data_IF_033598517058
#
_entry.id   IF_033598517058
#
_cell.length_a   1.000
_cell.length_b   1.000
_cell.length_c   1.000
_cell.angle_alpha   90.00
_cell.angle_beta   90.00
_cell.angle_gamma   90.00
#
_symmetry.space_group_name_H-M   'P 1'
#
loop_
_entity.id
_entity.type
_entity.pdbx_description
1 polymer ?
#
# COMPACT_ATOMS: atom_id res chain seq x y z
N UNK A 1 -15.07 -9.00 15.77
CA UNK A 1 -15.55 -9.01 14.34
C UNK A 1 -15.36 -7.99 13.60
N UNK A 2 -15.43 -8.34 12.21
CA UNK A 2 -15.64 -7.24 11.30
C UNK A 2 -17.26 -6.77 10.78
N UNK A 3 -17.86 -6.10 10.94
CA UNK A 3 -18.97 -5.15 10.48
C UNK A 3 -18.92 -4.36 9.31
N UNK A 4 -19.40 -4.51 8.24
CA UNK A 4 -19.44 -3.39 6.71
C UNK A 4 -20.38 -2.33 7.47
N UNK A 5 -20.05 -1.24 6.76
CA UNK A 5 -21.05 -0.16 7.37
C UNK A 5 -20.26 0.64 8.58
N UNK A 6 -18.79 0.23 8.83
CA UNK A 6 -18.16 0.51 9.64
C UNK A 6 -17.08 1.35 9.49
N UNK A 7 -16.17 2.60 10.27
CA UNK A 7 -15.17 3.32 10.03
C UNK A 7 -14.23 2.64 11.16
N UNK A 8 -13.23 2.05 10.44
CA UNK A 8 -12.36 1.27 11.15
C UNK A 8 -11.38 2.54 11.65
N UNK A 9 -10.69 2.18 12.56
CA UNK A 9 -9.28 3.00 12.93
C UNK A 9 -8.42 2.22 12.06
N UNK A 10 -7.11 3.27 11.60
CA UNK A 10 -6.00 2.79 11.06
C UNK A 10 -4.93 2.69 11.60
N UNK A 11 -3.57 2.13 11.59
CA UNK A 11 -2.17 1.85 12.19
C UNK A 11 -1.82 3.29 11.83
N UNK A 12 -1.61 4.11 13.37
CA UNK A 12 -0.38 5.21 12.98
C UNK A 12 0.51 5.30 14.06
N UNK A 13 2.17 5.13 13.01
CA UNK A 13 2.27 5.48 14.56
C UNK A 13 2.93 6.27 15.48
N UNK A 14 2.27 7.64 14.85
CA UNK A 14 2.31 8.52 16.02
C UNK A 14 0.78 8.95 16.45
N UNK A 15 -0.08 7.45 16.63
CA UNK A 15 -0.97 7.95 17.06
C UNK A 15 -0.67 7.28 19.01
N UNK A 16 -0.84 8.36 19.46
CA UNK A 16 -0.61 7.75 21.04
C UNK A 16 -1.88 7.04 21.65
N UNK A 17 -2.63 7.57 20.93
CA UNK A 17 -4.43 6.58 21.52
C UNK A 17 -4.53 5.60 20.73
N UNK A 18 -3.69 4.81 20.06
CA UNK A 18 -4.23 3.41 19.09
C UNK A 18 -4.70 2.89 19.65
N UNK A 19 -4.11 2.49 20.97
CA UNK A 19 -4.66 1.28 22.01
C UNK A 19 -6.11 1.31 22.53
N UNK A 20 -6.26 2.38 22.31
CA UNK A 20 -8.47 2.64 22.44
C UNK A 20 -8.54 3.06 20.97
N UNK A 21 -8.31 2.16 20.39
CA UNK A 21 -8.83 2.36 19.03
C UNK A 21 -9.38 0.58 18.33
N UNK A 22 -9.84 0.86 17.54
CA UNK A 22 -10.29 -0.48 16.98
C UNK A 22 -9.99 -0.55 15.60
N UNK A 23 -8.45 -0.91 15.49
CA UNK A 23 -7.72 -0.64 14.25
C UNK A 23 -7.37 -2.26 13.21
N UNK A 24 -7.90 -3.10 13.85
CA UNK A 24 -7.85 -4.99 13.38
C UNK A 24 -9.59 -5.39 13.97
N UNK A 25 -9.61 -6.42 12.60
CA UNK A 25 -11.06 -6.83 12.48
C UNK A 25 -10.29 -8.88 12.74
N UNK A 26 -11.61 -9.38 13.31
CA UNK A 26 -11.82 -10.85 12.96
C UNK A 26 -12.65 -10.89 11.76
N UNK A 27 -12.20 -11.86 10.98
CA UNK A 27 -13.23 -12.60 10.05
C UNK A 27 -13.37 -13.98 10.16
N UNK A 28 -14.50 -14.66 10.19
CA UNK A 28 -14.99 -15.75 10.48
C UNK A 28 -15.36 -16.39 9.21
N UNK A 29 -14.34 -17.41 9.16
CA UNK A 29 -15.24 -18.50 8.03
C UNK A 29 -15.16 -19.82 8.36
N UNK A 30 -15.74 -20.10 9.41
CA UNK A 30 -16.37 -21.08 10.13
C UNK A 30 -14.86 -21.95 10.53
N UNK A 31 -14.21 -22.38 9.70
CA UNK A 31 -13.16 -23.54 10.48
C UNK A 31 -12.22 -22.66 11.41
N UNK A 32 -12.09 -21.19 10.74
CA UNK A 32 -10.63 -20.49 11.02
C UNK A 32 -11.56 -19.61 11.18
N UNK A 33 -10.81 -18.24 12.03
CA UNK A 33 -10.82 -17.04 12.27
C UNK A 33 -9.66 -16.65 11.68
N UNK A 34 -9.36 -15.01 10.94
CA UNK A 34 -8.56 -14.54 10.43
C UNK A 34 -8.47 -12.85 11.34
N UNK A 35 -7.15 -12.97 11.61
CA UNK A 35 -7.18 -11.42 11.92
C UNK A 35 -6.50 -10.50 10.82
N UNK A 36 -7.16 -9.59 10.50
CA UNK A 36 -6.27 -8.21 9.82
C UNK A 36 -6.30 -7.13 10.35
N UNK A 37 -5.09 -6.16 9.99
CA UNK A 37 -4.63 -5.49 10.60
C UNK A 37 -5.20 -3.88 9.97
N UNK A 38 -5.81 -3.12 9.97
CA UNK A 38 -6.38 -1.73 8.88
C UNK A 38 -4.79 -0.84 8.67
N UNK A 39 -4.52 -0.97 8.18
CA UNK A 39 -3.36 0.52 7.28
C UNK A 39 -3.69 1.42 7.06
N UNK A 40 -4.94 1.13 6.13
CA UNK A 40 -5.66 2.86 5.51
C UNK A 40 -7.07 2.67 5.55
N UNK A 41 -7.27 3.73 6.25
CA UNK A 41 -8.99 3.77 5.92
C UNK A 41 -9.98 4.41 5.11
N UNK A 42 -9.26 4.61 4.07
CA UNK A 42 -9.35 5.26 3.09
C UNK A 42 -10.11 6.77 3.13
N UNK A 43 -9.57 7.72 4.33
CA UNK A 43 -9.91 8.87 4.75
C UNK A 43 -10.95 8.90 5.89
N UNK A 44 -11.08 8.00 6.56
CA UNK A 44 -12.40 7.67 7.27
C UNK A 44 -13.58 7.12 6.63
N UNK A 45 -13.37 6.57 5.43
CA UNK A 45 -14.24 6.27 4.77
C UNK A 45 -15.40 4.67 4.92
N UNK A 46 -16.38 4.42 5.15
CA UNK A 46 -16.95 3.51 5.40
C UNK A 46 -16.39 2.23 4.32
N UNK A 47 -15.77 1.08 6.16
CA UNK A 47 -15.81 -0.01 5.14
C UNK A 47 -17.02 -1.00 4.74
N UNK A 48 -17.18 -1.09 3.49
CA UNK A 48 -18.15 -1.99 3.02
C UNK A 48 -17.62 -3.53 2.28
N UNK A 49 -16.20 -3.59 2.26
CA UNK A 49 -15.99 -4.80 1.38
C UNK A 49 -14.59 -5.68 2.87
N UNK A 50 -15.27 -6.73 3.13
CA UNK A 50 -14.64 -7.30 4.23
C UNK A 50 -13.27 -7.89 3.40
N UNK A 51 -12.48 -8.01 4.43
CA UNK A 51 -11.26 -8.34 4.06
C UNK A 51 -11.29 -10.08 4.10
N UNK A 52 -11.03 -10.60 2.70
CA UNK A 52 -10.83 -11.93 2.87
C UNK A 52 -9.50 -12.74 2.33
N UNK A 53 -9.63 -14.11 3.27
CA UNK A 53 -7.76 -14.60 2.97
C UNK A 53 -7.92 -15.01 1.44
N UNK A 54 -8.66 -14.88 0.75
CA UNK A 54 -8.26 -15.73 -0.91
C UNK A 54 -7.05 -15.18 -1.26
N UNK A 55 -6.79 -13.79 -0.98
CA UNK A 55 -5.27 -13.07 -1.07
C UNK A 55 -4.25 -13.57 -0.99
N UNK A 56 -4.62 -14.11 0.39
CA UNK A 56 -3.03 -14.97 1.17
C UNK A 56 -2.83 -15.98 0.65
N UNK A 57 -1.53 -16.02 -0.16
CA UNK A 57 -1.09 -17.57 -1.13
C UNK A 57 0.15 -17.13 -0.69
N UNK A 58 1.08 -18.27 -0.35
CA UNK A 58 2.04 -18.26 -0.02
C UNK A 58 3.12 -17.92 0.34
N UNK A 59 3.88 -17.30 -0.11
CA UNK A 59 4.95 -15.78 0.18
C UNK A 59 4.46 -14.57 0.49
N UNK A 60 3.07 -14.34 0.06
CA UNK A 60 2.59 -13.45 -0.18
C UNK A 60 1.41 -13.14 0.77
N UNK A 61 1.92 -12.93 1.92
CA UNK A 61 1.17 -12.66 3.35
C UNK A 61 0.50 -11.67 3.25
N UNK A 62 0.06 -10.62 2.60
CA UNK A 62 0.48 -9.46 2.40
C UNK A 62 -0.64 -7.88 2.34
N UNK A 63 -0.23 -7.05 2.17
CA UNK A 63 -1.04 -5.90 2.41
C UNK A 63 -1.77 -5.78 1.01
N UNK A 64 -3.13 -5.58 1.11
CA UNK A 64 -3.78 -5.68 0.40
C UNK A 64 -4.71 -4.50 -0.05
N UNK A 65 -5.23 -3.69 -1.08
CA UNK A 65 -6.32 -2.78 -0.78
C UNK A 65 -7.52 -3.40 -1.63
N UNK A 66 -8.82 -3.28 -0.39
CA UNK A 66 -9.88 -3.90 -0.95
C UNK A 66 -10.61 -2.61 -1.66
N UNK A 67 -11.65 -3.19 -3.03
CA UNK A 67 -12.41 -2.50 -3.78
C UNK A 67 -13.10 -0.88 -3.17
N UNK A 68 -13.28 -0.82 -1.45
CA UNK A 68 -13.88 0.20 -1.19
C UNK A 68 -12.52 0.95 -0.49
N UNK A 69 -11.44 0.73 -0.86
CA UNK A 69 -10.10 1.51 -1.11
C UNK A 69 -9.58 1.63 0.35
N UNK A 70 -9.61 0.34 1.64
CA UNK A 70 -8.91 0.36 2.79
C UNK A 70 -7.98 -0.45 2.35
N UNK A 71 -7.12 -0.74 3.21
CA UNK A 71 -6.09 -1.41 2.97
C UNK A 71 -5.68 -2.05 4.26
N UNK A 72 -5.58 -3.61 4.09
CA UNK A 72 -5.49 -4.61 5.31
C UNK A 72 -4.13 -5.34 5.17
N UNK A 73 -3.49 -5.31 6.69
CA UNK A 73 -2.45 -6.42 6.48
C UNK A 73 -3.14 -7.65 7.19
N UNK A 74 -3.22 -9.19 6.69
CA UNK A 74 -3.22 -10.33 7.18
C UNK A 74 -2.03 -10.54 8.10
N UNK A 75 -2.38 -10.90 9.62
CA UNK A 75 -1.67 -10.89 10.98
C UNK A 75 -1.40 -12.45 11.11
N UNK A 76 -2.89 -13.27 11.32
CA UNK A 76 -2.72 -14.31 11.50
C UNK A 76 -3.56 -14.76 11.48
N UNK A 77 -4.26 -16.55 11.67
CA UNK A 77 -5.58 -17.28 11.86
C UNK A 77 -5.53 -18.24 13.10
N UNK A 78 -6.51 -18.37 13.68
CA UNK A 78 -6.73 -19.32 14.82
C UNK A 78 -8.02 -20.39 14.57
N UNK A 79 -7.68 -21.31 14.95
CA UNK A 79 -8.67 -22.19 14.66
C UNK A 79 -10.05 -22.73 15.42
N UNK A 80 -11.18 -22.89 14.92
CA UNK A 80 -12.05 -23.24 15.92
C UNK A 80 -11.77 -23.80 17.31
N UNK A 81 -10.84 -24.74 16.81
CA UNK A 81 -10.86 -25.37 18.22
C UNK A 81 -9.80 -24.64 19.61
N UNK A 82 -9.05 -23.62 19.04
CA UNK A 82 -8.33 -22.75 19.51
C UNK A 82 -9.73 -21.92 20.00
N UNK A 83 -10.44 -20.97 19.16
CA UNK A 83 -11.57 -20.43 19.13
C UNK A 83 -12.24 -20.77 20.77
N UNK A 84 -12.37 -22.02 20.97
CA UNK A 84 -13.21 -22.94 22.08
C UNK A 84 -12.62 -23.17 23.28
N UNK A 85 -11.26 -22.89 23.16
CA UNK A 85 -10.06 -23.00 24.55
C UNK A 85 -10.17 -21.84 24.66
N UNK A 86 -9.68 -20.80 24.27
CA UNK A 86 -9.03 -19.79 24.31
C UNK A 86 -9.43 -18.30 24.12
N UNK A 87 -10.77 -18.40 23.14
CA UNK A 87 -11.25 -17.24 22.74
C UNK A 87 -12.74 -16.29 24.08
N UNK A 88 -12.62 -15.20 24.41
CA UNK A 88 -13.74 -15.02 25.16
C UNK A 88 -14.48 -14.04 24.62
N UNK A 89 -15.44 -13.22 25.66
CA UNK A 89 -16.02 -11.96 25.15
C UNK A 89 -15.23 -10.93 25.07
N UNK A 90 -14.01 -10.80 25.14
CA UNK A 90 -13.45 -9.99 25.84
C UNK A 90 -11.70 -10.18 24.62
N UNK A 91 -10.61 -11.14 25.09
CA UNK A 91 -9.77 -11.76 24.64
C UNK A 91 -9.90 -12.92 23.23
N UNK A 92 -9.30 -12.53 22.48
CA UNK A 92 -8.72 -13.27 21.29
C UNK A 92 -7.70 -13.88 21.51
N UNK A 93 -7.22 -15.29 20.83
CA UNK A 93 -6.00 -15.84 20.89
C UNK A 93 -5.30 -15.01 19.91
N UNK A 94 -3.72 -15.46 20.60
CA UNK A 94 -2.94 -14.67 19.32
C UNK A 94 -1.91 -16.10 18.78
N UNK A 95 -1.98 -16.08 17.83
CA UNK A 95 -1.24 -17.32 17.20
C UNK A 95 -0.45 -17.10 16.05
N UNK A 96 0.75 -17.06 16.20
CA UNK A 96 1.97 -16.36 15.67
C UNK A 96 1.81 -17.39 14.34
N UNK A 97 2.25 -16.20 13.43
CA UNK A 97 2.14 -17.51 11.83
C UNK A 97 3.26 -17.18 11.59
N UNK A 98 4.52 -18.05 11.16
CA UNK A 98 5.76 -17.97 11.17
C UNK A 98 6.06 -17.25 9.72
N UNK A 99 5.06 -17.89 8.60
CA UNK A 99 5.65 -17.04 7.44
C UNK A 99 4.97 -15.30 7.46
N UNK A 100 3.82 -15.00 7.98
CA UNK A 100 3.95 -13.91 8.18
C UNK A 100 5.16 -13.01 8.58
N UNK A 101 5.17 -13.64 9.92
CA UNK A 101 6.67 -13.19 11.09
C UNK A 101 7.92 -12.85 10.39
N UNK A 102 8.11 -14.20 9.04
CA UNK A 102 9.27 -13.97 8.28
C UNK A 102 9.20 -12.95 7.17
N UNK A 103 8.24 -12.57 6.46
CA UNK A 103 7.78 -11.76 5.57
C UNK A 103 8.26 -10.29 5.98
N UNK A 104 8.07 -9.90 7.25
CA UNK A 104 8.16 -8.74 7.76
C UNK A 104 9.36 -8.03 7.33
N UNK A 105 9.10 -6.77 7.10
CA UNK A 105 10.17 -5.85 6.73
C UNK A 105 10.46 -4.49 7.18
N UNK A 106 11.47 -4.48 7.73
CA UNK A 106 11.60 -3.48 8.30
C UNK A 106 11.90 -2.40 7.57
N UNK A 107 11.52 -1.13 8.64
CA UNK A 107 11.49 0.44 7.34
C UNK A 107 10.71 0.34 5.92
N UNK A 108 9.72 -0.76 6.22
CA UNK A 108 8.49 -0.84 4.51
C UNK A 108 7.37 0.68 5.22
N UNK A 109 7.21 1.26 4.09
CA UNK A 109 6.21 1.99 3.55
C UNK A 109 5.27 1.65 3.01
N UNK A 110 4.08 1.08 3.63
CA UNK A 110 2.77 0.95 2.96
C UNK A 110 1.84 1.65 2.46
N UNK A 111 1.82 2.50 3.62
CA UNK A 111 0.73 3.94 3.05
C UNK A 111 1.56 4.92 3.19
N UNK A 112 0.83 6.18 2.31
CA UNK A 112 1.04 7.52 2.47
C UNK A 112 -0.26 8.24 2.01
N UNK A 113 -0.62 8.90 3.72
CA UNK A 113 -1.59 9.25 3.85
C UNK A 113 -1.61 10.88 3.20
N UNK A 114 -3.01 11.07 1.97
CA UNK A 114 -2.89 12.67 1.71
C UNK A 114 -4.22 13.21 2.91
N UNK A 115 -3.19 13.97 3.69
CA UNK A 115 -3.88 15.22 4.46
C UNK A 115 -4.23 16.23 3.78
N UNK A 116 -4.15 16.85 3.00
CA UNK A 116 -4.64 17.89 2.00
C UNK A 116 -4.34 17.69 0.23
N UNK A 117 -4.69 17.68 -0.65
CA UNK A 117 -4.94 17.41 -1.85
C UNK A 117 -4.72 18.09 -3.12
N UNK A 118 -3.81 19.09 -2.33
CA UNK A 118 -3.79 20.37 -3.64
C UNK A 118 -5.00 20.58 -4.40
N UNK A 119 -4.53 21.36 -5.32
CA UNK A 119 -5.30 21.58 -6.87
C UNK A 119 -3.91 21.63 -8.25
N UNK A 120 -4.79 21.53 -9.37
CA UNK A 120 -3.97 21.55 -10.40
C UNK A 120 -2.66 20.79 -11.15
N UNK A 121 -2.65 19.40 -9.99
CA UNK A 121 -2.05 18.56 -10.42
C UNK A 121 -2.69 18.51 -12.01
N UNK A 122 -1.83 18.89 -13.04
CA UNK A 122 -2.48 18.45 -14.69
C UNK A 122 -1.60 17.71 -15.53
N UNK A 123 -0.28 17.18 -14.85
CA UNK A 123 0.50 16.03 -15.01
C UNK A 123 0.16 14.93 -14.86
N UNK A 124 -0.77 14.17 -15.14
CA UNK A 124 -1.80 13.00 -15.56
C UNK A 124 -2.25 12.92 -16.75
N UNK A 125 -2.20 11.59 -17.24
CA UNK A 125 -2.62 11.23 -18.28
C UNK A 125 -2.21 10.04 -18.49
N UNK A 126 -3.71 9.13 -19.22
CA UNK A 126 -3.71 7.29 -19.28
C UNK A 126 -4.19 7.74 -20.98
N UNK A 127 -3.67 5.90 -20.99
CA UNK A 127 -3.75 5.80 -22.81
C UNK A 127 -2.98 4.87 -23.04
N UNK A 128 -2.88 4.70 -24.49
CA UNK A 128 -1.87 3.42 -25.27
C UNK A 128 -0.78 3.91 -25.75
N UNK A 129 0.13 3.07 -26.08
CA UNK A 129 1.31 3.11 -26.57
C UNK A 129 1.31 3.43 -27.96
N UNK A 130 1.25 4.29 -28.87
CA UNK A 130 1.54 4.25 -30.17
C UNK A 130 2.79 3.90 -30.85
N UNK A 131 4.09 4.04 -30.37
CA UNK A 131 5.14 3.53 -30.57
C UNK A 131 6.32 3.57 -29.58
N UNK A 132 6.73 2.33 -28.97
CA UNK A 132 8.00 1.79 -28.10
C UNK A 132 9.03 1.61 -28.83
N UNK A 133 9.82 1.86 -27.76
CA UNK A 133 11.43 1.95 -27.43
C UNK A 133 12.27 2.04 -28.64
N UNK A 134 11.61 3.56 -29.13
CA UNK A 134 12.29 4.54 -30.35
C UNK A 134 13.84 4.31 -29.88
N UNK A 135 15.25 3.90 -30.85
CA UNK A 135 16.30 4.03 -30.43
C UNK A 135 16.67 5.26 -31.45
N UNK A 136 16.44 6.71 -31.15
CA UNK A 136 16.64 8.11 -31.37
C UNK A 136 17.93 8.33 -30.69
N UNK A 137 18.69 8.28 -31.52
CA UNK A 137 19.83 8.93 -31.60
C UNK A 137 21.03 7.42 -30.23
N UNK A 138 20.39 6.37 -30.77
CA UNK A 138 20.98 5.06 -29.75
C UNK A 138 20.47 4.80 -28.39
N UNK A 139 19.24 5.91 -28.05
CA UNK A 139 18.59 5.79 -26.62
C UNK A 139 17.51 4.96 -26.73
N UNK A 140 17.13 3.84 -26.32
CA UNK A 140 15.95 2.72 -26.40
C UNK A 140 14.67 2.93 -25.16
N UNK A 141 15.19 4.00 -24.84
CA UNK A 141 13.86 5.00 -23.46
C UNK A 141 13.72 5.52 -24.05
N UNK A 142 13.34 5.71 -25.43
CA UNK A 142 12.05 6.72 -25.87
C UNK A 142 11.06 5.53 -26.44
N UNK A 143 9.58 6.34 -25.96
CA UNK A 143 8.24 6.18 -26.02
C UNK A 143 7.60 7.41 -26.52
N UNK A 144 6.65 6.49 -27.86
CA UNK A 144 5.78 7.64 -28.45
C UNK A 144 3.83 7.35 -27.70
N UNK A 145 3.44 8.02 -27.06
CA UNK A 145 2.02 7.80 -26.72
C UNK A 145 1.29 8.85 -27.71
N UNK A 146 0.31 7.51 -28.10
CA UNK A 146 -0.96 7.97 -28.33
C UNK A 146 -1.94 8.50 -28.11
N UNK A 147 -1.31 9.72 -27.25
CA UNK A 147 -2.47 10.52 -26.99
C UNK A 147 -3.40 11.86 -27.05
N UNK A 148 -4.06 12.22 -27.44
CA UNK A 148 -4.26 13.18 -28.37
C UNK A 148 -4.43 14.04 -27.09
N UNK A 149 -4.83 14.46 -25.77
CA UNK A 149 -5.13 15.64 -25.11
C UNK A 149 -3.79 15.59 -24.35
N UNK A 150 -2.69 15.20 -24.31
CA UNK A 150 -1.42 15.28 -24.00
C UNK A 150 -1.26 16.64 -23.95
N UNK A 151 -0.39 17.28 -23.50
CA UNK A 151 -0.24 18.87 -23.60
C UNK A 151 1.18 18.77 -24.59
N UNK A 152 1.04 20.13 -25.37
CA UNK A 152 2.21 20.19 -25.98
C UNK A 152 3.15 20.88 -25.60
N UNK A 153 3.46 20.75 -24.21
CA UNK A 153 4.57 22.23 -23.72
C UNK A 153 5.67 20.93 -23.38
N UNK A 154 6.74 21.03 -23.73
CA UNK A 154 7.83 20.37 -23.57
C UNK A 154 8.29 20.57 -21.58
N UNK A 155 8.60 18.75 -21.24
CA UNK A 155 9.19 19.11 -20.49
C UNK A 155 7.40 18.70 -19.07
N UNK A 156 6.38 18.80 -19.78
CA UNK A 156 4.95 18.83 -18.82
C UNK A 156 4.86 17.26 -17.74
N UNK A 157 5.23 16.89 -18.51
CA UNK A 157 5.47 15.07 -17.74
C UNK A 157 6.53 14.84 -17.22
N UNK A 158 7.57 15.92 -17.09
CA UNK A 158 8.95 15.42 -16.07
C UNK A 158 8.57 15.44 -14.72
N UNK A 159 9.22 14.56 -14.12
CA UNK A 159 9.19 14.21 -12.71
C UNK A 159 8.15 13.37 -12.72
N UNK A 160 7.38 12.65 -13.71
CA UNK A 160 6.04 11.88 -12.98
C UNK A 160 6.82 10.45 -13.36
N UNK A 161 5.55 9.67 -12.74
CA UNK A 161 6.21 7.83 -12.91
C UNK A 161 5.36 7.84 -14.64
N UNK A 162 5.97 6.68 -15.38
CA UNK A 162 5.41 5.89 -16.44
C UNK A 162 5.05 4.62 -15.94
N UNK A 163 3.79 4.38 -15.71
CA UNK A 163 3.45 2.80 -15.17
C UNK A 163 2.70 2.33 -16.47
N UNK A 164 2.75 1.05 -16.58
CA UNK A 164 1.65 -0.07 -17.88
C UNK A 164 0.91 -0.68 -17.17
N UNK A 165 -0.33 -0.15 -17.02
CA UNK A 165 -1.51 -0.81 -16.24
C UNK A 165 -2.13 -2.10 -16.97
N UNK A 166 -1.80 -2.05 -18.26
CA UNK A 166 -2.34 -3.21 -18.68
C UNK A 166 -1.54 -3.74 -19.91
N UNK A 167 -2.04 -4.78 -20.76
CA UNK A 167 -0.78 -5.78 -21.78
C UNK A 167 0.29 -6.20 -21.31
N UNK A 168 1.07 -5.93 -22.40
CA UNK A 168 2.47 -6.62 -22.47
C UNK A 168 3.69 -5.24 -21.22
N UNK A 169 4.22 -6.16 -20.29
CA UNK A 169 4.83 -5.42 -19.42
C UNK A 169 3.81 -4.57 -17.97
N UNK A 170 2.94 -5.04 -18.25
CA UNK A 170 2.24 -4.98 -17.09
C UNK A 170 2.34 -4.73 -15.75
N UNK A 171 2.38 -3.91 -14.76
CA UNK A 171 2.95 -4.18 -13.66
C UNK A 171 4.33 -3.06 -13.29
N UNK A 172 5.01 -2.89 -14.55
CA UNK A 172 6.40 -1.94 -15.15
C UNK A 172 6.09 -0.49 -14.65
N UNK A 173 6.70 0.09 -14.01
CA UNK A 173 6.76 1.42 -14.14
C UNK A 173 8.73 2.72 -14.23
N UNK A 174 8.78 2.98 -14.66
CA UNK A 174 9.57 4.25 -15.19
C UNK A 174 9.57 5.83 -14.30
N UNK A 175 10.30 6.37 -14.34
CA UNK A 175 10.79 7.76 -14.05
C UNK A 175 10.95 8.31 -15.28
N UNK A 176 9.77 9.48 -15.94
CA UNK A 176 10.01 10.59 -17.05
C UNK A 176 10.83 11.29 -16.21
N UNK A 177 12.22 11.22 -17.22
CA UNK A 177 13.17 12.25 -17.16
C UNK A 177 12.73 13.40 -17.99
N UNK A 178 12.30 13.29 -19.12
CA UNK A 178 11.99 14.27 -19.84
C UNK A 178 10.20 14.17 -20.57
N UNK A 179 10.06 15.13 -21.25
CA UNK A 179 8.87 15.06 -22.39
C UNK A 179 8.82 15.95 -23.72
N UNK A 180 8.99 15.58 -24.34
CA UNK A 180 8.85 16.51 -25.77
C UNK A 180 7.66 16.15 -26.55
N UNK A 181 6.86 17.56 -27.37
CA UNK A 181 5.93 16.89 -28.54
C UNK A 181 6.49 18.05 -29.63
N UNK A 182 6.43 17.04 -30.82
CA UNK A 182 6.81 18.06 -32.06
C UNK A 182 6.04 17.67 -33.48
N UNK A 183 5.62 17.52 -34.36
CA UNK A 183 5.27 17.47 -35.76
C UNK A 183 5.13 16.27 -35.61
N UNK A 184 5.78 14.81 -35.70
CA UNK A 184 5.45 13.85 -35.51
C UNK A 184 4.90 12.81 -34.66
N UNK A 185 4.77 13.65 -33.44
CA UNK A 185 4.04 12.89 -31.83
C UNK A 185 4.47 13.60 -30.88
N UNK A 186 3.96 12.51 -29.79
CA UNK A 186 4.72 12.90 -28.76
C UNK A 186 5.11 12.01 -27.66
N UNK A 187 6.17 12.28 -27.13
CA UNK A 187 7.45 11.14 -26.41
C UNK A 187 7.73 11.57 -24.87
N UNK A 188 7.68 9.98 -24.30
CA UNK A 188 8.23 10.08 -23.14
C UNK A 188 9.55 9.86 -23.05
N UNK A 189 10.65 10.31 -22.10
CA UNK A 189 11.83 10.15 -22.10
C UNK A 189 11.91 9.33 -21.03
N UNK A 190 12.47 8.09 -20.56
CA UNK A 190 12.32 7.27 -19.58
C UNK A 190 14.22 7.29 -18.39
N UNK A 191 14.12 7.09 -17.67
CA UNK A 191 15.23 6.94 -16.76
C UNK A 191 16.33 5.70 -16.87
N UNK A 192 15.25 4.80 -17.28
CA UNK A 192 15.60 3.56 -17.53
C UNK A 192 14.97 2.76 -18.49
N UNK A 193 15.19 1.58 -19.34
CA UNK A 193 14.76 0.18 -20.04
C UNK A 193 13.31 -0.18 -19.01
N UNK A 194 12.68 -0.96 -19.31
CA UNK A 194 11.28 -1.59 -18.60
C UNK A 194 11.92 -3.13 -18.77
N UNK A 195 12.17 -3.58 -18.12
CA UNK A 195 12.52 -5.46 -17.68
C UNK A 195 11.59 -6.12 -18.96
N UNK A 196 10.28 -5.55 -18.91
CA UNK A 196 9.79 -6.36 -19.90
C UNK A 196 8.89 -5.47 -21.05
N UNK A 197 9.57 -5.25 -21.89
CA UNK A 197 9.13 -4.35 -22.81
C UNK A 197 7.71 -3.86 -23.32
N UNK A 198 6.80 -3.01 -22.93
CA UNK A 198 5.89 -2.72 -23.63
C UNK A 198 5.49 -2.79 -25.01
N UNK A 199 4.49 -3.22 -25.62
CA UNK A 199 4.03 -3.07 -26.79
C UNK A 199 2.94 -1.77 -26.77
N UNK A 200 2.54 -1.95 -28.91
CA UNK A 200 1.97 -0.83 -28.86
C UNK A 200 0.25 -1.16 -28.56
N UNK A 201 -0.46 -2.01 -28.16
CA UNK A 201 -1.18 -3.04 -27.60
C UNK A 201 -1.07 -2.25 -25.62
N UNK A 202 -0.32 -2.29 -25.17
CA UNK A 202 -0.24 -1.67 -23.78
C UNK A 202 -0.33 -0.24 -23.76
N UNK A 203 -1.15 -0.36 -22.15
CA UNK A 203 -1.69 0.85 -21.83
C UNK A 203 -0.96 1.24 -20.58
N UNK A 204 -0.83 2.68 -20.77
CA UNK A 204 -0.11 3.13 -20.06
C UNK A 204 -0.75 4.27 -19.46
N UNK A 205 -0.30 4.84 -17.40
CA UNK A 205 -0.81 6.01 -17.18
C UNK A 205 0.67 6.45 -16.43
N UNK A 206 0.45 7.81 -16.52
CA UNK A 206 1.45 9.00 -16.37
C UNK A 206 0.83 9.58 -15.20
N UNK A 207 1.57 9.84 -13.97
CA UNK A 207 0.90 10.56 -12.83
C UNK A 207 2.19 11.23 -11.81
N UNK A 208 2.20 12.21 -11.26
CA UNK A 208 3.34 12.92 -10.63
C UNK A 208 3.77 11.85 -9.83
N UNK A 209 5.16 11.82 -9.98
CA UNK A 209 6.25 11.52 -8.73
C UNK A 209 6.04 11.28 -7.34
N UNK A 210 5.74 10.36 -6.74
CA UNK A 210 5.96 10.96 -4.88
C UNK A 210 7.69 11.39 -4.58
N UNK A 211 8.00 11.99 -4.28
CA UNK A 211 9.65 12.06 -3.50
C UNK A 211 9.26 11.93 -1.95
N UNK A 212 10.31 10.55 -2.13
CA UNK A 212 10.10 9.81 -0.54
C UNK A 212 11.81 10.14 -0.17
N UNK A 213 12.12 10.68 1.13
CA UNK A 213 12.90 11.24 1.67
C UNK A 213 13.24 10.33 2.79
N UNK A 214 13.69 9.29 3.35
CA UNK A 214 14.38 8.44 4.72
C UNK A 214 15.95 9.30 4.74
N UNK A 215 16.33 8.71 6.22
CA UNK A 215 17.32 8.77 7.08
C UNK A 215 18.64 7.61 6.26
N UNK A 216 19.52 7.89 7.01
CA UNK A 216 20.55 6.69 6.47
C UNK A 216 20.41 5.55 6.50
N UNK A 217 19.63 4.60 7.24
CA UNK A 217 19.06 3.40 7.31
C UNK A 217 18.43 2.78 6.27
N UNK A 218 17.71 3.85 5.13
CA UNK A 218 17.10 3.40 3.84
C UNK A 218 18.22 2.25 3.22
N UNK A 219 17.08 1.06 2.88
CA UNK A 219 18.59 0.23 2.19
C UNK A 219 17.71 -0.18 0.38
N UNK A 220 16.38 0.38 0.83
CA UNK A 220 15.71 0.26 -0.42
C UNK A 220 14.97 1.19 -0.78
N UNK A 221 14.65 1.90 -1.60
CA UNK A 221 13.97 3.42 -1.85
C UNK A 221 12.21 2.82 -2.29
N UNK A 222 11.41 3.38 -1.41
CA UNK A 222 10.13 3.27 -1.85
C UNK A 222 9.52 4.22 -2.96
N UNK A 223 9.09 3.25 -3.86
CA UNK A 223 8.59 4.69 -4.89
C UNK A 223 7.14 4.21 -4.87
N UNK A 224 6.40 5.55 -5.26
CA UNK A 224 5.24 5.66 -4.95
C UNK A 224 4.57 6.66 -6.37
N UNK A 225 3.41 7.03 -6.53
CA UNK A 225 2.76 7.78 -7.72
C UNK A 225 1.57 8.56 -6.46
N UNK A 226 1.02 9.63 -7.02
CA UNK A 226 -0.05 10.84 -6.65
C UNK A 226 -1.10 10.47 -7.92
N UNK A 227 -1.77 9.76 -7.37
CA UNK A 227 -3.39 9.48 -8.23
C UNK A 227 -4.21 10.84 -7.93
N UNK A 228 -4.65 11.78 -9.44
CA UNK A 228 -5.24 12.78 -8.89
C UNK A 228 -6.94 12.49 -9.79
N UNK A 229 -7.32 13.30 -9.19
CA UNK A 229 -8.95 13.34 -9.33
C UNK A 229 -9.33 14.64 -10.19
N UNK A 230 -9.71 14.10 -10.86
CA UNK A 230 -10.15 16.02 -12.23
C UNK A 230 -11.56 16.15 -11.49
N UNK A 231 -12.24 15.41 -11.35
CA UNK A 231 -13.42 16.26 -10.16
C UNK A 231 -13.09 17.36 -9.14
N UNK A 232 -11.66 16.94 -8.30
CA UNK A 232 -11.72 17.49 -7.45
C UNK A 232 -10.32 18.31 -7.70
N UNK A 233 -10.53 19.34 -8.62
CA UNK A 233 -10.07 20.65 -9.56
C UNK A 233 -8.26 19.50 -9.71
N UNK A 234 -8.26 18.53 -10.11
CA UNK A 234 -7.26 17.59 -10.27
C UNK A 234 -6.01 18.20 -8.88
N UNK A 235 -6.79 17.80 -7.59
CA UNK A 235 -6.08 17.39 -6.38
C UNK A 235 -5.61 15.89 -6.73
N UNK A 236 -4.73 15.37 -5.79
CA UNK A 236 -4.20 14.40 -5.44
C UNK A 236 -5.10 13.51 -4.08
N UNK A 237 -6.01 12.78 -4.88
CA UNK A 237 -6.67 12.09 -4.04
C UNK A 237 -6.70 10.53 -2.68
N UNK A 238 -4.98 10.14 -3.58
CA UNK A 238 -4.49 8.78 -3.16
C UNK A 238 -3.08 8.57 -3.33
N UNK A 239 -2.27 8.34 -2.62
CA UNK A 239 -1.14 7.70 -3.14
C UNK A 239 -0.79 6.34 -2.97
N UNK A 240 -0.25 5.79 -4.82
CA UNK A 240 0.05 4.55 -4.49
C UNK A 240 1.19 3.62 -4.33
N UNK A 241 1.42 3.09 -4.03
CA UNK A 241 2.66 2.44 -3.52
C UNK A 241 3.15 1.20 -4.90
N UNK A 242 4.25 1.53 -5.37
CA UNK A 242 4.72 0.85 -6.46
C UNK A 242 6.12 0.07 -6.20
N UNK A 243 6.71 0.44 -4.79
CA UNK A 243 7.66 -0.49 -4.13
C UNK A 243 7.34 0.24 -2.71
N UNK A 244 6.83 -0.40 -1.99
CA UNK A 244 7.34 0.44 -0.40
C UNK A 244 8.72 0.20 0.08
N UNK A 245 9.91 0.20 -0.54
CA UNK A 245 10.88 0.08 0.02
C UNK A 245 11.43 -0.89 1.51
N UNK A 246 12.05 -0.65 1.88
CA UNK A 246 13.12 -0.84 2.87
C UNK A 246 14.28 -0.21 3.89
N UNK A 247 14.00 -0.07 5.45
CA UNK A 247 14.88 0.88 6.47
C UNK A 247 14.58 2.23 6.48
N UNK A 248 13.23 2.63 6.53
CA UNK A 248 12.41 4.01 6.71
C UNK A 248 12.08 3.28 8.01
N UNK A 249 13.10 3.30 9.08
CA UNK A 249 13.02 2.84 10.64
C UNK A 249 12.22 4.17 11.65
N UNK A 250 13.05 5.11 11.45
CA UNK A 250 13.28 6.37 12.07
C UNK A 250 12.10 7.57 11.61
N UNK A 251 12.44 7.77 10.31
CA UNK A 251 12.44 8.94 9.99
C UNK A 251 11.72 8.76 8.38
N UNK A 252 10.66 9.38 7.64
CA UNK A 252 10.70 9.56 6.33
C UNK A 252 9.55 10.71 5.92
N UNK A 253 9.43 11.32 5.37
CA UNK A 253 9.08 12.47 4.49
C UNK A 253 8.49 12.12 2.96
N UNK A 254 7.30 13.02 2.34
CA UNK A 254 6.87 12.40 1.34
C UNK A 254 6.29 13.52 0.85
N UNK A 255 6.54 14.16 -0.48
CA UNK A 255 5.82 15.33 -1.40
C UNK A 255 5.90 14.80 -2.61
N UNK A 256 4.45 15.88 -3.14
CA UNK A 256 4.58 15.17 -4.56
C UNK A 256 5.52 16.32 -5.55
N UNK A 257 5.66 15.38 -6.32
CA UNK A 257 6.72 16.33 -7.61
C UNK A 257 5.56 16.60 -8.63
N UNK A 258 5.94 18.44 -8.89
CA UNK A 258 5.22 18.72 -9.62
C UNK A 258 6.40 20.01 -10.41
N UNK A 259 6.77 19.96 -11.76
CA UNK A 259 7.53 20.71 -12.40
C UNK A 259 7.03 21.92 -12.81
N UNK A 260 7.68 23.35 -13.07
CA UNK A 260 7.57 24.96 -12.88
C UNK A 260 6.24 24.19 -13.90
N UNK A 261 6.61 23.73 -15.27
CA UNK A 261 5.58 24.03 -16.45
C UNK A 261 3.70 23.16 -15.96
N UNK A 262 3.81 22.55 -14.75
CA UNK A 262 2.72 22.35 -14.38
C UNK A 262 1.55 23.61 -13.79
N UNK A 263 2.24 24.67 -13.16
CA UNK A 263 1.77 25.64 -12.52
C UNK A 263 0.54 25.23 -11.00
N UNK A 264 1.00 24.43 -10.62
CA UNK A 264 0.07 23.92 -9.27
C UNK A 264 0.01 25.01 -8.35
N UNK A 265 -1.39 25.32 -8.07
CA UNK A 265 -1.54 26.02 -7.37
C UNK A 265 -1.50 26.79 -6.11
N UNK A 266 -1.69 25.28 -5.43
CA UNK A 266 -1.86 24.57 -4.01
C UNK A 266 -0.95 23.47 -3.73
N UNK A 267 -0.23 22.91 -3.10
CA UNK A 267 0.74 21.79 -2.93
C UNK A 267 -0.32 20.95 -1.74
N UNK A 268 -0.39 19.69 -2.36
CA UNK A 268 -0.51 18.98 -1.88
C UNK A 268 -0.09 18.46 -0.59
N UNK A 269 -0.27 17.87 0.87
CA UNK A 269 0.11 17.97 2.02
C UNK A 269 -0.03 16.01 2.21
N UNK A 270 1.53 15.34 2.59
CA UNK A 270 0.93 13.95 2.78
C UNK A 270 1.74 13.49 4.11
N UNK A 271 1.07 12.61 4.72
CA UNK A 271 2.05 11.61 5.74
C UNK A 271 2.28 10.71 5.62
N UNK A 272 3.33 10.16 5.86
CA UNK A 272 4.11 8.98 6.04
C UNK A 272 3.94 8.42 6.60
N UNK A 273 3.25 6.92 7.25
CA UNK A 273 2.89 6.14 8.03
C UNK A 273 4.28 4.70 8.01
N UNK A 274 4.82 5.01 8.98
CA UNK A 274 6.10 4.04 9.27
C UNK A 274 5.49 2.55 9.82
N UNK A 275 6.10 1.43 9.36
CA UNK A 275 5.87 0.29 9.85
C UNK A 275 5.91 0.35 11.29
N UNK A 276 6.57 -0.76 12.33
CA UNK A 276 6.66 -1.08 13.27
C UNK A 276 8.31 -1.41 13.10
N UNK A 277 9.02 -1.02 14.25
CA UNK A 277 10.55 -1.17 13.96
C UNK A 277 10.93 -2.18 12.96
N UNK A 278 10.31 -3.38 13.38
CA UNK A 278 10.89 -4.88 12.49
C UNK A 278 9.61 -5.29 11.06
N UNK A 279 8.81 -4.08 11.15
CA UNK A 279 7.93 -4.33 10.18
C UNK A 279 6.31 -4.60 10.15
N UNK A 280 5.49 -4.53 9.97
CA UNK A 280 4.14 -5.15 10.08
C UNK A 280 3.88 -6.91 10.19
N UNK A 281 3.34 -7.63 10.73
CA UNK A 281 3.43 -8.89 11.11
C UNK A 281 4.57 -9.51 12.12
N UNK A 282 5.90 -8.54 12.35
CA UNK A 282 6.44 -9.33 13.05
C UNK A 282 6.72 -9.71 14.08
N UNK A 283 5.89 -9.47 14.81
CA UNK A 283 5.44 -9.57 16.29
C UNK A 283 4.22 -9.47 16.43
N UNK A 284 2.96 -10.42 16.31
CA UNK A 284 1.81 -10.38 16.49
C UNK A 284 0.90 -9.78 17.73
N UNK A 285 1.50 -10.17 19.08
CA UNK A 285 1.30 -9.84 20.21
C UNK A 285 1.48 -8.64 20.77
N UNK A 286 2.71 -8.08 20.34
CA UNK A 286 3.07 -6.79 20.62
C UNK A 286 2.56 -5.10 19.61
N UNK A 287 2.21 -5.69 18.24
CA UNK A 287 1.42 -5.06 17.54
C UNK A 287 -0.12 -5.15 17.66
N UNK A 288 -0.95 -6.18 18.44
CA UNK A 288 -1.64 -5.88 18.96
C UNK A 288 -2.42 -6.09 20.24
N UNK A 289 -1.27 -5.62 20.82
CA UNK A 289 -1.47 -5.16 22.26
C UNK A 289 -1.88 -6.20 23.17
N UNK A 290 -1.70 -7.69 22.85
CA UNK A 290 -1.52 -8.32 23.75
C UNK A 290 -1.27 -8.79 25.26
N UNK A 291 -2.26 -8.28 26.22
CA UNK A 291 -1.62 -8.10 27.41
C UNK A 291 -2.20 -9.30 28.48
N UNK A 292 -2.68 -10.57 28.50
CA UNK A 292 -3.26 -11.35 29.03
C UNK A 292 -2.86 -12.79 28.80
N UNK A 293 -2.04 -13.74 29.33
CA UNK A 293 -1.76 -15.15 28.96
C UNK A 293 -3.15 -16.07 29.49
N UNK A 294 -3.77 -16.83 28.54
CA UNK A 294 -4.59 -17.58 28.67
C UNK A 294 -3.69 -19.34 29.06
N UNK A 295 -4.10 -19.85 29.88
CA UNK A 295 -3.81 -21.60 30.12
C UNK A 295 -5.10 -22.44 29.82
N UNK A 296 -5.03 -23.36 29.33
CA UNK A 296 -5.85 -24.31 29.37
C UNK A 296 -5.17 -25.54 29.83
N UNK A 297 -6.06 -26.09 31.01
CA UNK A 297 -5.51 -27.15 31.75
C UNK A 297 -6.03 -28.31 31.36
N UNK A 298 -6.11 -29.48 31.08
CA UNK A 298 -6.71 -30.52 31.25
C UNK A 298 -6.54 -31.44 32.46
N UNK A 299 -7.38 -31.89 33.17
CA UNK A 299 -7.44 -32.66 34.76
C UNK A 299 -7.79 -33.64 34.54
N UNK A 300 -6.79 -34.61 34.45
CA UNK A 300 -7.38 -36.32 34.63
C UNK A 300 -7.23 -36.75 35.94
N UNK A 301 -8.51 -37.30 35.76
CA UNK A 301 -9.18 -37.84 37.48
C UNK A 301 -8.58 -39.34 37.13
N UNK A 302 -6.59 -39.50 37.37
CA UNK A 302 -6.63 -41.02 37.70
C UNK A 302 -6.32 -41.58 38.59
N UNK A 303 -6.41 -40.01 39.91
CA UNK A 303 -6.05 -40.60 41.62
C UNK A 303 -7.79 -40.37 41.85
N UNK A 304 -7.97 -41.37 42.48
CA UNK A 304 -9.22 -41.76 43.33
C UNK A 304 -9.39 -40.56 44.18
N UNK A 305 -10.38 -39.85 44.01
CA UNK A 305 -11.23 -38.76 45.26
C UNK A 305 -11.00 -37.55 45.49
N UNK A 306 -10.17 -37.32 44.70
CA UNK A 306 -9.41 -35.95 45.43
C UNK A 306 -9.99 -34.81 44.39
N UNK A 307 -11.08 -34.36 43.87
CA UNK A 307 -11.41 -33.15 43.52
C UNK A 307 -11.64 -31.97 44.80
N UNK A 308 -10.88 -30.98 44.93
CA UNK A 308 -10.89 -30.16 45.52
C UNK A 308 -12.21 -29.35 45.07
N UNK A 309 -13.36 -29.35 45.66
CA UNK A 309 -14.36 -28.71 45.57
C UNK A 309 -14.09 -27.01 46.50
N UNK A 310 -13.72 -26.07 46.04
CA UNK A 310 -13.85 -24.78 46.76
C UNK A 310 -15.33 -24.30 47.05
#
# INVERSE_FOLDING_TARGET
PYTSNTIYAMYDHTDKLLYDKQFFVVVDEGSYKHIYKCLDNNRNNYSTVQPDFSHISGANTEIYRTSDGYVWKYMYSYSSAQALKFETSEYSPVVPNTTVTQSATPGRIDVIQVETTGRKYDNYIVGTLSNFDLAIGGNSQIYQISNTTAKNSNGFYTDCLMYISAGTGAGGYKSVIDYYSNTTGKYVVLDSEFTIKPTNASEYQIYPAVKIKGGQDVTINAVARALVNALASNGVYRVEMLNSGAGYTYYAEASVLANAAVGVQAESSLKVILSPINGHGSDPGRELYSNAVQFSLKLSNTESNTILTS
#
